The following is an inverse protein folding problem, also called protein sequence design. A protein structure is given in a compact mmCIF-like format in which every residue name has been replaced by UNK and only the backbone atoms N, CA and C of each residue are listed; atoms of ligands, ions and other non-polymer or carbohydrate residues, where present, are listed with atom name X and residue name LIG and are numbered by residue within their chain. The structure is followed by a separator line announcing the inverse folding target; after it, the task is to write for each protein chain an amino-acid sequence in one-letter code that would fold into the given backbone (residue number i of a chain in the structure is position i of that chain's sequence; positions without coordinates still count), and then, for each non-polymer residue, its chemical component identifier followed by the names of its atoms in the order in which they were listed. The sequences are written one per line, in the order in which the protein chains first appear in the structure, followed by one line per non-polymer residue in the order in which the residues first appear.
data_IF_444225439013
#
_entry.id   IF_444225439013
#
_cell.length_a   1.000
_cell.length_b   1.000
_cell.length_c   1.000
_cell.angle_alpha   90.00
_cell.angle_beta   90.00
_cell.angle_gamma   90.00
#
_symmetry.space_group_name_H-M   'P 1'
#
loop_
_entity.id
_entity.type
_entity.pdbx_description
1 polymer ?
#
# COMPACT_ATOMS: atom_id res chain seq x y z
N UNK A 1 3.38 -10.73 21.77
CA UNK A 1 2.72 -9.24 22.08
C UNK A 1 2.77 -8.80 20.65
N UNK A 2 1.61 -8.83 19.97
CA UNK A 2 1.25 -8.75 18.58
C UNK A 2 0.48 -7.35 18.66
N UNK A 3 0.83 -6.16 18.20
CA UNK A 3 1.07 -5.11 18.65
C UNK A 3 0.28 -4.42 16.70
N UNK A 4 -1.15 -4.48 17.23
CA UNK A 4 -2.38 -3.51 16.45
C UNK A 4 -1.40 -2.53 15.14
N UNK A 5 -1.08 -2.46 14.02
CA UNK A 5 -1.10 -2.02 13.04
C UNK A 5 -2.54 -2.00 12.56
N UNK A 6 -3.20 -1.21 13.19
CA UNK A 6 -4.93 -0.47 11.98
C UNK A 6 -3.91 0.62 11.12
N UNK A 7 -3.16 0.34 9.98
CA UNK A 7 -2.72 0.60 9.26
C UNK A 7 -4.03 1.63 8.48
N UNK A 8 -4.43 2.97 8.59
CA UNK A 8 -5.27 3.49 8.00
C UNK A 8 -5.44 3.52 6.27
N UNK A 9 -5.12 2.21 5.78
CA UNK A 9 -5.32 2.31 4.73
C UNK A 9 -6.42 2.44 3.47
N UNK A 10 -7.35 2.89 4.29
CA UNK A 10 -8.97 3.24 3.52
C UNK A 10 -9.60 4.29 3.15
N UNK A 11 -8.55 5.88 3.69
CA UNK A 11 -8.70 7.12 3.55
C UNK A 11 -8.79 8.40 2.57
N UNK A 12 -7.36 8.00 1.34
CA UNK A 12 -6.97 8.76 0.85
C UNK A 12 -7.70 8.51 -0.52
N UNK A 13 -7.53 7.09 -1.06
CA UNK A 13 -8.29 6.44 -2.58
C UNK A 13 -9.95 7.26 -1.97
N UNK A 14 -10.04 6.91 -1.48
CA UNK A 14 -11.89 7.62 -1.36
C UNK A 14 -11.57 8.95 -1.33
N UNK A 15 -11.12 9.61 -0.84
CA UNK A 15 -11.19 10.86 -0.90
C UNK A 15 -10.64 11.75 -2.44
N UNK A 16 -9.71 10.91 -3.10
CA UNK A 16 -9.56 11.23 -4.76
C UNK A 16 -10.92 11.05 -5.37
N UNK A 17 -11.54 10.08 -4.81
CA UNK A 17 -12.67 9.52 -5.63
C UNK A 17 -13.92 10.45 -5.46
N UNK A 18 -13.94 10.80 -4.27
CA UNK A 18 -14.73 11.80 -3.93
C UNK A 18 -15.18 13.34 -4.39
N UNK A 19 -13.51 13.36 -4.77
CA UNK A 19 -13.10 15.21 -5.70
C UNK A 19 -13.82 14.78 -6.62
N UNK A 20 -13.68 13.44 -7.54
CA UNK A 20 -13.20 13.63 -8.78
C UNK A 20 -14.62 13.66 -9.24
N UNK A 21 -15.53 12.54 -8.52
CA UNK A 21 -16.96 12.80 -8.32
C UNK A 21 -18.16 13.84 -7.95
N UNK A 22 -17.19 14.95 -7.45
CA UNK A 22 -18.13 16.09 -7.19
C UNK A 22 -17.75 17.28 -7.82
N UNK A 23 -16.34 17.36 -8.54
CA UNK A 23 -16.14 18.22 -10.07
C UNK A 23 -17.41 17.42 -11.05
N UNK A 24 -17.50 15.53 -11.35
CA UNK A 24 -18.04 15.51 -12.53
C UNK A 24 -19.93 16.49 -12.17
N UNK A 25 -20.82 16.07 -11.11
CA UNK A 25 -22.03 16.24 -10.61
C UNK A 25 -21.74 17.97 -10.81
N UNK A 26 -20.57 18.09 -10.17
CA UNK A 26 -20.91 19.77 -10.05
C UNK A 26 -20.78 20.23 -12.02
N UNK A 27 -20.47 19.82 -12.60
CA UNK A 27 -20.83 20.46 -14.26
C UNK A 27 -21.84 19.76 -14.18
N UNK A 28 -22.74 18.78 -14.32
CA UNK A 28 -23.67 18.57 -14.61
C UNK A 28 -24.83 19.17 -13.74
N UNK A 29 -24.61 19.93 -12.35
CA UNK A 29 -25.65 20.54 -11.91
C UNK A 29 -24.94 21.96 -12.86
N UNK A 30 -24.05 21.95 -13.37
CA UNK A 30 -24.01 23.96 -14.34
C UNK A 30 -24.85 23.66 -15.75
N UNK A 31 -24.60 22.61 -16.03
CA UNK A 31 -25.30 22.30 -17.23
C UNK A 31 -26.73 22.28 -16.76
N UNK A 32 -27.42 21.78 -16.17
CA UNK A 32 -28.64 21.57 -15.81
C UNK A 32 -29.56 23.04 -15.43
N UNK A 33 -28.27 24.12 -14.63
CA UNK A 33 -28.85 25.41 -14.47
C UNK A 33 -29.20 26.06 -15.53
N UNK A 34 -27.86 26.20 -16.43
CA UNK A 34 -27.94 26.76 -18.13
C UNK A 34 -29.12 26.56 -18.93
N UNK A 35 -29.39 25.38 -18.70
CA UNK A 35 -30.80 24.66 -19.66
C UNK A 35 -31.90 25.02 -18.48
N UNK A 36 -32.03 24.89 -17.27
CA UNK A 36 -33.11 25.98 -16.63
C UNK A 36 -33.43 27.17 -16.83
N UNK A 37 -32.07 28.11 -17.06
CA UNK A 37 -32.51 29.42 -17.50
C UNK A 37 -32.96 29.28 -18.82
N UNK A 38 -32.60 28.63 -20.18
CA UNK A 38 -32.87 28.55 -21.53
C UNK A 38 -34.60 28.32 -21.21
N UNK A 39 -34.77 27.24 -20.30
CA UNK A 39 -36.34 26.74 -20.81
C UNK A 39 -37.23 27.36 -20.04
N UNK A 40 -36.53 28.40 -19.09
CA UNK A 40 -37.56 28.58 -18.06
C UNK A 40 -38.40 27.80 -17.05
N UNK A 41 -37.70 26.48 -16.99
CA UNK A 41 -38.28 25.39 -16.73
C UNK A 41 -37.24 24.51 -15.52
N UNK A 42 -37.78 24.68 -14.02
CA UNK A 42 -36.82 24.12 -13.18
C UNK A 42 -36.63 22.70 -13.28
N UNK A 43 -35.94 21.63 -13.78
CA UNK A 43 -35.53 20.50 -13.93
C UNK A 43 -35.41 19.83 -12.79
N UNK A 44 -36.63 19.91 -11.72
CA UNK A 44 -36.68 19.12 -10.39
C UNK A 44 -36.15 17.58 -10.58
N UNK A 45 -36.89 16.91 -11.53
CA UNK A 45 -36.49 15.17 -11.25
C UNK A 45 -35.10 15.04 -11.45
N UNK A 46 -34.46 16.37 -12.64
CA UNK A 46 -32.97 15.95 -12.38
C UNK A 46 -31.96 16.19 -11.22
N UNK A 47 -32.44 17.47 -10.61
CA UNK A 47 -31.76 17.57 -9.12
C UNK A 47 -31.96 16.91 -8.66
N UNK A 48 -32.77 15.95 -8.50
CA UNK A 48 -33.13 14.70 -7.16
C UNK A 48 -32.58 13.52 -8.18
N UNK A 49 -32.17 13.17 -9.26
CA UNK A 49 -31.07 12.20 -9.68
C UNK A 49 -30.02 12.35 -9.10
N UNK A 50 -29.17 13.94 -9.57
CA UNK A 50 -28.10 14.54 -9.12
C UNK A 50 -27.66 14.18 -7.38
N UNK A 51 -28.75 14.50 -6.91
CA UNK A 51 -28.69 14.61 -5.20
C UNK A 51 -28.85 13.23 -5.01
N UNK A 52 -29.68 12.28 -5.31
CA UNK A 52 -29.60 10.84 -4.57
C UNK A 52 -28.55 9.95 -5.11
N UNK A 53 -27.68 10.40 -6.63
CA UNK A 53 -26.59 10.07 -7.08
C UNK A 53 -25.78 10.61 -5.93
N UNK A 54 -25.47 11.81 -5.52
CA UNK A 54 -24.47 12.53 -4.67
C UNK A 54 -24.44 11.52 -3.10
N UNK A 55 -25.86 11.42 -2.73
CA UNK A 55 -26.45 10.71 -1.50
C UNK A 55 -25.58 9.31 -1.32
N UNK A 56 -25.63 8.62 -2.57
CA UNK A 56 -25.59 7.14 -2.76
C UNK A 56 -24.06 7.34 -2.77
N UNK A 57 -23.34 8.54 -3.05
CA UNK A 57 -22.03 8.53 -3.70
C UNK A 57 -20.62 8.56 -2.32
N UNK A 58 -21.68 9.01 -1.21
CA UNK A 58 -21.59 9.67 0.45
C UNK A 58 -21.33 8.02 0.68
N UNK A 59 -22.20 6.99 0.77
CA UNK A 59 -23.09 6.00 1.19
C UNK A 59 -21.97 5.20 0.45
N UNK A 60 -20.99 5.39 -0.16
CA UNK A 60 -20.23 4.02 -1.32
C UNK A 60 -19.65 3.26 0.12
N UNK A 61 -19.02 4.03 1.03
CA UNK A 61 -17.72 3.27 2.22
C UNK A 61 -18.65 2.03 2.62
N UNK A 62 -20.00 2.48 2.95
CA UNK A 62 -20.80 1.28 3.67
C UNK A 62 -21.17 0.16 3.12
N UNK A 63 -21.16 0.02 1.65
CA UNK A 63 -21.51 -0.97 0.78
C UNK A 63 -20.79 -2.17 0.96
N UNK A 64 -21.12 -3.29 1.41
CA UNK A 64 -20.87 -4.36 1.48
C UNK A 64 -20.70 -4.99 0.04
N UNK A 65 -19.67 -5.63 -0.38
CA UNK A 65 -19.08 -6.30 -1.81
C UNK A 65 -20.09 -7.68 -2.35
N UNK A 66 -20.74 -7.93 -1.57
CA UNK A 66 -22.19 -8.67 -2.20
C UNK A 66 -23.36 -7.85 -2.73
N UNK A 67 -23.36 -6.30 -2.15
CA UNK A 67 -24.40 -5.53 -2.82
C UNK A 67 -24.07 -4.88 -3.85
N UNK A 68 -22.71 -5.08 -4.09
CA UNK A 68 -22.16 -4.43 -4.88
C UNK A 68 -22.94 -3.95 -6.41
N UNK A 69 -22.96 -5.24 -6.83
CA UNK A 69 -23.89 -5.84 -8.07
C UNK A 69 -25.42 -4.80 -8.13
N UNK A 70 -26.00 -5.04 -6.68
CA UNK A 70 -27.60 -4.29 -6.86
C UNK A 70 -27.36 -2.95 -6.50
N UNK A 71 -26.16 -2.72 -5.82
CA UNK A 71 -25.98 -1.23 -6.02
C UNK A 71 -25.86 -0.51 -6.99
N UNK A 72 -25.02 -1.09 -8.07
CA UNK A 72 -24.95 -0.44 -9.38
C UNK A 72 -25.45 -0.75 -10.12
N UNK A 73 -26.61 -1.77 -10.04
CA UNK A 73 -27.91 -1.89 -11.03
C UNK A 73 -29.14 -0.39 -10.76
N UNK A 74 -29.13 -0.63 -9.62
CA UNK A 74 -29.88 0.43 -9.27
C UNK A 74 -29.11 1.98 -9.30
N UNK A 75 -27.87 2.17 -9.39
CA UNK A 75 -27.54 3.72 -9.94
C UNK A 75 -28.06 3.47 -11.62
N UNK A 76 -27.46 2.37 -12.40
CA UNK A 76 -28.05 2.46 -13.77
C UNK A 76 -29.97 2.53 -13.98
N UNK A 77 -30.26 2.22 -13.00
CA UNK A 77 -31.77 1.93 -13.30
C UNK A 77 -31.88 3.53 -12.97
N UNK A 78 -31.55 4.51 -12.47
CA UNK A 78 -31.86 5.64 -12.13
C UNK A 78 -31.41 6.80 -13.15
N UNK A 79 -30.12 6.46 -13.93
CA UNK A 79 -29.89 7.18 -15.31
C UNK A 79 -30.82 6.51 -16.33
N UNK A 80 -31.57 5.67 -16.16
CA UNK A 80 -32.07 5.39 -17.29
C UNK A 80 -33.56 5.72 -17.23
N UNK A 81 -34.13 5.66 -16.00
CA UNK A 81 -35.01 6.50 -15.37
C UNK A 81 -34.91 7.52 -15.91
N UNK A 82 -34.04 8.90 -15.48
CA UNK A 82 -33.75 10.27 -16.03
C UNK A 82 -33.69 10.42 -17.29
N UNK A 83 -33.19 9.31 -17.82
CA UNK A 83 -33.18 9.55 -19.78
C UNK A 83 -34.99 9.59 -20.25
N UNK A 84 -35.55 9.03 -19.93
CA UNK A 84 -37.37 9.36 -20.16
C UNK A 84 -37.91 10.71 -19.98
N UNK A 85 -37.07 11.26 -19.53
CA UNK A 85 -37.60 12.54 -18.81
C UNK A 85 -36.96 13.70 -19.97
N UNK A 86 -36.45 13.19 -20.89
CA UNK A 86 -35.82 13.92 -22.55
C UNK A 86 -34.33 14.56 -22.56
N UNK A 87 -33.61 14.40 -21.64
CA UNK A 87 -32.53 15.37 -21.09
C UNK A 87 -31.04 14.52 -21.57
N UNK A 88 -30.47 14.45 -22.65
CA UNK A 88 -29.40 13.23 -23.32
C UNK A 88 -28.34 13.83 -22.77
N UNK A 89 -28.00 15.59 -23.09
CA UNK A 89 -26.40 15.64 -22.94
C UNK A 89 -25.72 15.47 -21.53
N UNK A 90 -26.40 15.09 -20.46
CA UNK A 90 -25.79 14.89 -19.28
C UNK A 90 -25.30 13.76 -18.70
N UNK A 91 -25.73 12.53 -19.91
CA UNK A 91 -25.49 11.35 -19.82
C UNK A 91 -24.21 10.69 -19.92
N UNK A 92 -23.38 11.11 -20.98
CA UNK A 92 -21.94 10.19 -20.69
C UNK A 92 -21.46 10.81 -19.38
N UNK A 93 -21.59 11.91 -18.70
CA UNK A 93 -20.96 11.89 -17.46
C UNK A 93 -21.13 11.56 -16.47
N UNK A 94 -22.64 11.25 -16.17
CA UNK A 94 -23.02 10.08 -15.45
C UNK A 94 -22.64 8.40 -15.41
N UNK A 95 -22.65 7.95 -16.63
CA UNK A 95 -22.35 6.97 -16.90
C UNK A 95 -20.88 6.37 -16.52
N UNK A 96 -19.61 7.62 -16.41
CA UNK A 96 -18.45 7.43 -16.19
C UNK A 96 -18.52 7.42 -14.38
N UNK A 97 -19.40 8.22 -13.76
CA UNK A 97 -19.12 8.58 -12.19
C UNK A 97 -19.96 6.98 -11.91
N UNK A 98 -21.04 6.06 -12.22
CA UNK A 98 -21.26 4.99 -12.21
C UNK A 98 -19.87 3.81 -12.52
N UNK A 99 -19.22 4.02 -13.90
CA UNK A 99 -18.26 3.46 -14.05
C UNK A 99 -16.66 3.35 -12.90
N UNK A 100 -16.78 4.79 -12.80
CA UNK A 100 -15.41 4.76 -11.73
C UNK A 100 -15.66 4.25 -9.94
N UNK A 101 -17.04 4.20 -9.86
CA UNK A 101 -17.76 4.18 -8.52
C UNK A 101 -17.49 2.46 -8.81
N UNK A 102 -17.84 2.12 -9.70
CA UNK A 102 -17.56 0.55 -10.26
C UNK A 102 -16.16 -0.22 -10.01
N UNK A 103 -15.24 0.61 -10.37
CA UNK A 103 -14.20 0.32 -10.28
C UNK A 103 -13.51 0.31 -8.59
N UNK A 104 -14.11 0.44 -7.35
CA UNK A 104 -13.65 0.65 -6.16
C UNK A 104 -14.58 -0.44 -5.64
N UNK A 105 -16.06 -0.80 -5.61
CA UNK A 105 -16.57 -1.68 -5.44
C UNK A 105 -16.56 -3.19 -6.12
N UNK A 106 -16.44 -3.42 -7.20
CA UNK A 106 -16.03 -4.84 -7.89
C UNK A 106 -14.56 -5.31 -8.24
N UNK A 107 -14.92 -6.36 -8.49
CA UNK A 107 -13.40 -7.04 -8.97
C UNK A 107 -13.42 -7.07 -10.70
N UNK A 108 -12.24 -7.56 -11.26
CA UNK A 108 -11.92 -6.74 -12.84
C UNK A 108 -12.95 -7.63 -13.78
N UNK A 109 -13.71 -8.63 -13.69
CA UNK A 109 -14.95 -9.33 -14.07
C UNK A 109 -15.75 -8.50 -14.10
N UNK A 110 -16.43 -7.97 -13.20
CA UNK A 110 -17.39 -6.83 -12.67
C UNK A 110 -17.17 -5.83 -13.60
N UNK A 111 -16.44 -5.22 -13.22
CA UNK A 111 -15.95 -3.86 -13.95
C UNK A 111 -16.26 -3.96 -15.37
N UNK A 112 -15.71 -5.19 -16.34
CA UNK A 112 -15.96 -5.19 -17.79
C UNK A 112 -17.44 -4.90 -18.26
N UNK A 113 -18.49 -5.91 -17.20
CA UNK A 113 -19.71 -5.87 -17.44
C UNK A 113 -20.26 -4.42 -17.44
N UNK A 114 -20.26 -4.06 -16.08
CA UNK A 114 -20.39 -2.55 -15.81
C UNK A 114 -20.33 -1.80 -17.25
N UNK A 115 -18.80 -1.74 -17.29
CA UNK A 115 -18.13 -0.90 -18.49
C UNK A 115 -19.22 -1.15 -19.88
N UNK A 116 -19.55 -2.60 -20.34
CA UNK A 116 -20.45 -3.05 -21.12
C UNK A 116 -21.41 -2.59 -21.42
N UNK A 117 -22.05 -3.03 -20.34
CA UNK A 117 -23.93 -2.50 -19.64
C UNK A 117 -24.20 -0.72 -20.39
N UNK A 118 -23.12 0.46 -19.62
CA UNK A 118 -22.91 1.33 -19.54
C UNK A 118 -23.09 2.04 -21.16
N UNK A 119 -22.00 1.20 -21.69
CA UNK A 119 -21.85 1.20 -23.34
C UNK A 119 -22.82 1.01 -24.29
N UNK A 120 -23.65 0.06 -23.85
CA UNK A 120 -24.74 -0.86 -25.01
C UNK A 120 -25.90 0.52 -24.35
N UNK A 121 -26.01 0.77 -22.87
CA UNK A 121 -27.53 2.14 -22.52
C UNK A 121 -27.14 2.90 -23.30
N UNK A 122 -26.03 3.71 -23.34
CA UNK A 122 -25.43 5.19 -23.88
C UNK A 122 -25.83 4.92 -25.50
N UNK A 123 -25.10 4.14 -26.45
CA UNK A 123 -25.72 3.41 -27.71
C UNK A 123 -26.59 3.34 -27.66
N UNK A 124 -28.00 2.68 -27.33
CA UNK A 124 -29.09 2.72 -27.39
C UNK A 124 -29.98 4.04 -27.58
N UNK A 125 -29.13 5.18 -26.38
CA UNK A 125 -29.60 6.44 -26.24
C UNK A 125 -29.41 7.46 -27.11
N UNK A 126 -27.71 7.46 -27.61
CA UNK A 126 -27.56 8.36 -28.87
C UNK A 126 -28.07 7.28 -30.04
N UNK A 127 -28.77 6.21 -30.51
CA UNK A 127 -29.73 5.34 -31.53
C UNK A 127 -31.17 6.22 -31.67
N UNK A 128 -31.45 6.39 -30.32
CA UNK A 128 -32.80 7.17 -29.78
C UNK A 128 -32.52 8.71 -30.47
N UNK A 129 -31.51 9.08 -29.77
CA UNK A 129 -31.46 10.82 -30.32
C UNK A 129 -31.57 10.87 -32.08
N UNK A 130 -30.97 10.19 -32.24
CA UNK A 130 -30.59 10.18 -33.48
C UNK A 130 -32.22 9.92 -34.63
N UNK A 131 -33.70 9.01 -34.05
CA UNK A 131 -34.35 8.62 -34.37
C UNK A 131 -35.47 9.47 -34.36
N UNK A 132 -35.74 9.98 -33.04
CA UNK A 132 -36.75 10.42 -32.25
C UNK A 132 -36.53 11.93 -32.71
N UNK A 133 -35.35 12.88 -32.59
CA UNK A 133 -35.44 14.03 -31.93
C UNK A 133 -34.47 15.07 -33.17
N UNK A 134 -33.84 14.37 -33.31
CA UNK A 134 -33.00 15.27 -35.39
C UNK A 134 -33.87 15.06 -35.97
N UNK A 135 -34.82 14.33 -36.57
CA UNK A 135 -35.68 15.02 -37.57
C UNK A 135 -36.47 15.47 -37.23
N UNK A 136 -36.90 15.79 -36.28
CA UNK A 136 -38.30 17.34 -35.67
C UNK A 136 -37.64 18.85 -35.52
N UNK A 137 -35.88 18.96 -35.51
CA UNK A 137 -34.87 19.67 -35.26
C UNK A 137 -34.68 20.37 -36.76
N UNK A 138 -33.73 19.66 -37.62
CA UNK A 138 -32.75 20.40 -38.26
C UNK A 138 -32.92 19.72 -39.88
N UNK A 139 -33.14 20.69 -40.82
CA UNK A 139 -33.87 20.35 -42.17
C UNK A 139 -32.42 19.68 -42.65
N UNK A 140 -32.21 18.72 -44.29
CA UNK A 140 -31.40 18.11 -44.86
C UNK A 140 -30.37 18.58 -44.62
N UNK A 141 -29.32 19.61 -44.99
CA UNK A 141 -28.22 20.65 -45.02
C UNK A 141 -27.16 20.50 -43.67
N UNK A 142 -27.33 19.90 -43.05
CA UNK A 142 -26.63 19.90 -41.62
C UNK A 142 -26.20 18.38 -41.23
N UNK A 143 -26.89 17.93 -41.75
CA UNK A 143 -26.66 15.81 -41.73
C UNK A 143 -25.31 15.47 -41.32
N UNK A 144 -24.37 15.65 -42.30
CA UNK A 144 -22.59 15.31 -42.31
C UNK A 144 -22.15 15.89 -40.70
N UNK A 145 -22.61 17.00 -40.25
CA UNK A 145 -22.13 17.72 -39.43
C UNK A 145 -22.31 17.05 -37.82
N UNK A 146 -24.33 16.57 -37.78
CA UNK A 146 -24.76 15.90 -36.64
C UNK A 146 -23.82 14.15 -36.18
N UNK A 147 -24.00 13.86 -37.72
CA UNK A 147 -23.27 12.23 -37.62
C UNK A 147 -21.53 12.68 -37.25
N UNK A 148 -21.17 13.56 -37.30
CA UNK A 148 -19.52 13.49 -37.04
C UNK A 148 -19.42 13.92 -35.62
N UNK A 149 -20.50 14.85 -35.10
CA UNK A 149 -20.42 15.06 -33.49
C UNK A 149 -20.70 13.58 -32.61
N UNK A 150 -21.68 13.07 -33.14
CA UNK A 150 -22.26 11.63 -32.71
C UNK A 150 -21.51 10.13 -32.70
N UNK A 151 -20.50 10.47 -33.54
CA UNK A 151 -19.31 9.27 -34.13
C UNK A 151 -17.99 10.08 -32.69
N UNK A 152 -17.73 11.22 -32.95
CA UNK A 152 -17.04 11.84 -32.25
C UNK A 152 -17.33 10.95 -30.50
N UNK A 153 -18.62 11.24 -30.16
CA UNK A 153 -18.97 11.35 -28.81
C UNK A 153 -18.96 9.68 -28.26
N UNK A 154 -19.75 8.92 -29.25
CA UNK A 154 -19.07 7.55 -29.30
C UNK A 154 -17.90 6.84 -29.09
N UNK A 155 -17.04 7.48 -29.96
CA UNK A 155 -15.79 7.39 -29.74
C UNK A 155 -15.12 7.79 -28.63
N UNK A 156 -14.94 8.74 -28.15
CA UNK A 156 -14.70 9.31 -27.30
C UNK A 156 -15.30 8.48 -25.39
N UNK A 157 -16.56 8.57 -25.16
CA UNK A 157 -16.95 8.16 -24.51
C UNK A 157 -16.38 6.55 -24.33
N UNK A 158 -16.22 5.66 -25.62
CA UNK A 158 -15.95 4.75 -25.65
C UNK A 158 -14.48 4.42 -24.93
N UNK A 159 -13.63 5.66 -25.34
CA UNK A 159 -12.29 5.68 -25.05
C UNK A 159 -11.96 6.31 -23.68
N UNK A 160 -13.11 6.73 -23.04
CA UNK A 160 -12.85 7.62 -21.66
C UNK A 160 -13.38 6.13 -20.63
N UNK A 161 -14.05 5.59 -21.21
CA UNK A 161 -14.42 4.23 -20.29
C UNK A 161 -13.43 3.03 -20.12
N UNK A 162 -12.83 2.93 -20.88
CA UNK A 162 -11.18 1.94 -20.98
C UNK A 162 -10.20 3.20 -20.26
N UNK A 163 -9.69 4.11 -20.81
CA UNK A 163 -8.80 4.84 -20.26
C UNK A 163 -9.19 4.76 -18.37
N UNK A 164 -10.26 5.58 -18.16
CA UNK A 164 -10.64 5.20 -16.46
C UNK A 164 -10.80 3.71 -16.15
N UNK A 165 -11.10 2.90 -16.81
CA UNK A 165 -10.60 1.39 -16.01
C UNK A 165 -9.24 1.28 -15.96
N UNK A 166 -8.78 1.51 -16.93
CA UNK A 166 -7.02 1.18 -17.19
C UNK A 166 -6.61 2.08 -15.68
N UNK A 167 -6.62 3.25 -15.55
CA UNK A 167 -6.07 4.11 -14.74
C UNK A 167 -6.10 3.98 -13.59
N UNK A 168 -7.66 3.71 -13.31
CA UNK A 168 -8.20 3.41 -11.68
C UNK A 168 -7.54 1.91 -11.43
N UNK A 169 -7.58 0.55 -12.14
CA UNK A 169 -7.03 -0.53 -12.19
C UNK A 169 -5.49 -0.33 -11.94
N UNK A 170 -4.48 0.58 -12.62
CA UNK A 170 -3.08 0.64 -12.29
C UNK A 170 -2.80 1.69 -10.55
N UNK A 171 -3.39 2.37 -10.37
CA UNK A 171 -3.98 3.36 -9.08
C UNK A 171 -3.58 2.99 -8.33
N UNK A 172 -4.78 1.74 -8.20
CA UNK A 172 -4.99 0.54 -7.01
C UNK A 172 -4.05 -0.14 -6.77
N UNK A 173 -3.24 -1.32 -7.80
CA UNK A 173 -2.01 -1.68 -8.03
C UNK A 173 -0.97 -0.93 -7.48
N UNK A 174 -0.62 -0.09 -7.59
CA UNK A 174 0.47 0.98 -7.56
C UNK A 174 0.48 0.82 -6.07
N UNK A 175 -0.50 1.65 -5.69
CA UNK A 175 -0.36 1.56 -4.02
C UNK A 175 -0.43 0.55 -3.39
N UNK A 176 -0.89 -0.75 -3.76
CA UNK A 176 -1.12 -1.96 -2.88
C UNK A 176 0.59 -2.36 -3.22
N UNK A 177 1.14 -2.27 -4.35
CA UNK A 177 2.63 -2.85 -4.48
C UNK A 177 3.42 -1.85 -3.72
N UNK A 178 3.40 -0.31 -3.76
CA UNK A 178 4.08 0.48 -2.79
C UNK A 178 3.60 0.17 -0.95
N UNK A 179 2.47 -0.19 -0.52
CA UNK A 179 2.33 -0.53 0.82
C UNK A 179 3.16 -1.93 1.00
N UNK A 180 3.19 -2.41 -0.05
CA UNK A 180 3.44 -3.73 0.62
C UNK A 180 4.91 -3.65 0.27
N UNK A 181 5.74 -3.00 -0.31
CA UNK A 181 7.26 -2.86 -0.32
C UNK A 181 7.94 -2.16 1.30
N UNK A 182 6.51 -1.20 1.33
CA UNK A 182 7.42 -0.37 2.62
C UNK A 182 7.34 -1.40 3.97
N UNK A 183 6.07 -2.42 3.72
CA UNK A 183 5.64 -3.71 4.88
C UNK A 183 7.08 -4.13 4.83
N UNK A 184 7.98 -4.70 3.52
CA UNK A 184 9.16 -5.82 3.20
C UNK A 184 10.19 -5.04 3.58
N UNK A 185 10.17 -3.89 3.33
CA UNK A 185 11.57 -2.76 3.69
C UNK A 185 11.40 -2.69 5.53
N UNK A 186 10.54 -2.67 6.29
CA UNK A 186 10.38 -2.64 7.65
C UNK A 186 10.67 -3.71 8.31
N UNK A 187 10.29 -5.11 7.53
CA UNK A 187 10.59 -6.40 8.27
C UNK A 187 11.71 -6.84 7.81
N UNK A 188 12.83 -6.01 6.91
CA UNK A 188 13.87 -6.65 6.86
C UNK A 188 14.90 -5.37 7.72
N UNK A 189 14.28 -4.45 7.97
CA UNK A 189 15.17 -3.55 8.30
C UNK A 189 15.23 -4.16 9.83
N UNK A 190 13.95 -4.62 10.59
CA UNK A 190 14.06 -5.28 11.74
C UNK A 190 14.89 -6.66 11.77
N UNK A 191 14.89 -7.52 10.66
CA UNK A 191 15.42 -8.59 10.64
C UNK A 191 17.31 -8.68 10.80
N UNK A 192 18.12 -7.14 9.67
CA UNK A 192 18.91 -6.81 10.04
C UNK A 192 18.99 -6.22 11.33
N UNK A 193 18.39 -5.84 12.20
CA UNK A 193 18.83 -5.55 13.41
C UNK A 193 18.96 -6.83 14.77
N UNK A 194 18.01 -7.05 14.13
CA UNK A 194 18.16 -8.75 15.03
C UNK A 194 19.49 -9.90 14.77
N UNK A 195 19.84 -9.66 13.53
CA UNK A 195 21.07 -10.32 13.05
C UNK A 195 22.69 -9.61 13.61
N UNK A 196 21.97 -8.33 13.70
CA UNK A 196 23.41 -7.60 14.43
C UNK A 196 23.22 -7.82 16.19
N UNK A 197 22.65 -8.04 16.59
CA UNK A 197 22.01 -8.09 18.08
C UNK A 197 22.45 -9.57 18.38
N UNK A 198 22.12 -10.50 17.62
CA UNK A 198 22.61 -11.81 16.83
C UNK A 198 24.18 -12.28 17.27
N UNK A 199 24.62 -11.37 16.53
CA UNK A 199 26.41 -11.49 16.19
C UNK A 199 26.96 -10.71 17.47
N UNK A 200 26.32 -10.09 17.49
CA UNK A 200 27.36 -9.29 18.93
C UNK A 200 26.93 -10.49 19.86
N UNK A 201 26.07 -11.00 20.20
CA UNK A 201 26.23 -12.00 21.13
C UNK A 201 26.60 -13.01 21.14
N UNK A 202 26.66 -13.32 19.56
CA UNK A 202 27.55 -14.71 19.29
C UNK A 202 29.25 -14.59 19.48
N UNK A 203 29.78 -12.99 19.18
CA UNK A 203 31.30 -12.76 19.45
C UNK A 203 31.44 -12.38 20.85
N UNK A 204 30.55 -11.96 21.79
CA UNK A 204 30.92 -12.32 23.20
C UNK A 204 30.88 -13.18 23.92
N UNK A 205 29.93 -14.82 23.46
CA UNK A 205 30.22 -16.02 24.20
C UNK A 205 31.31 -16.61 23.21
N UNK A 206 31.78 -16.16 22.01
CA UNK A 206 33.12 -16.82 21.53
C UNK A 206 34.43 -15.81 22.53
N UNK A 207 34.54 -14.64 22.91
CA UNK A 207 35.77 -14.12 23.50
C UNK A 207 35.49 -15.03 24.63
N UNK A 208 34.05 -15.10 25.26
CA UNK A 208 34.37 -15.86 26.63
C UNK A 208 34.94 -17.14 26.62
N UNK A 209 34.76 -17.90 25.73
CA UNK A 209 35.10 -19.46 25.62
C UNK A 209 36.88 -19.28 25.21
N UNK A 210 37.24 -18.20 23.70
CA UNK A 210 38.64 -18.35 24.34
C UNK A 210 39.35 -17.38 26.06
N UNK A 211 38.71 -16.04 26.32
CA UNK A 211 39.53 -16.51 27.49
C UNK A 211 39.09 -17.93 28.97
N UNK A 212 37.84 -18.46 28.72
CA UNK A 212 37.93 -19.47 29.56
C UNK A 212 38.86 -20.52 29.56
N UNK A 213 39.02 -20.83 28.20
CA UNK A 213 40.20 -21.82 27.34
C UNK A 213 41.71 -21.27 27.75
N UNK A 214 42.07 -20.41 27.49
CA UNK A 214 43.53 -19.46 27.36
C UNK A 214 43.66 -19.93 29.34
N UNK A 215 42.71 -19.54 30.29
CA UNK A 215 42.81 -19.33 31.70
C UNK A 215 42.61 -20.72 32.19
N UNK A 216 41.90 -21.83 31.89
CA UNK A 216 42.09 -22.83 32.15
C UNK A 216 42.96 -23.99 32.04
N UNK A 217 43.54 -23.81 30.74
CA UNK A 217 45.39 -24.45 30.48
C UNK A 217 46.21 -23.95 31.24
N UNK A 218 45.87 -22.49 31.56
CA UNK A 218 46.73 -21.57 32.79
C UNK A 218 47.19 -22.17 33.88
N UNK A 219 45.61 -22.42 34.53
CA UNK A 219 45.36 -22.79 35.82
C UNK A 219 45.70 -24.35 35.51
N UNK A 220 45.25 -25.17 34.99
CA UNK A 220 45.83 -26.43 35.37
C UNK A 220 47.54 -26.48 35.19
N UNK A 221 48.25 -26.01 34.70
CA UNK A 221 49.91 -25.84 34.12
C UNK A 221 49.88 -25.09 34.95
N UNK A 222 49.79 -24.45 36.18
CA UNK A 222 50.04 -23.79 37.68
C UNK A 222 49.93 -25.06 38.57
N UNK A 223 48.77 -25.53 38.57
CA UNK A 223 48.76 -26.31 39.39
C UNK A 223 49.73 -27.68 39.22
N UNK A 224 50.09 -27.99 38.33
CA UNK A 224 50.95 -29.07 37.69
C UNK A 224 51.88 -28.78 38.74
N UNK A 225 52.57 -27.64 38.49
CA UNK A 225 54.40 -26.58 38.76
C UNK A 225 54.43 -26.40 39.92
N UNK A 226 53.21 -26.25 41.18
CA UNK A 226 52.49 -25.79 42.22
C UNK A 226 52.79 -27.79 42.61
N UNK A 227 52.03 -28.87 41.89
CA UNK A 227 52.22 -29.98 42.46
C UNK A 227 54.43 -30.57 42.22
N UNK A 228 54.65 -30.05 41.51
CA UNK A 228 56.17 -30.44 41.60
C UNK A 228 57.13 -29.57 42.44
N UNK A 229 56.50 -28.37 42.90
CA UNK A 229 57.35 -27.90 43.93
C UNK A 229 57.03 -28.48 45.39
N UNK A 230 55.77 -28.93 45.49
CA UNK A 230 55.48 -29.61 46.85
C UNK A 230 56.24 -31.03 47.03
N UNK A 231 56.65 -32.04 45.91
CA UNK A 231 57.26 -32.97 46.10
C UNK A 231 58.66 -32.97 46.31
N UNK A 232 59.41 -31.62 45.50
CA UNK A 232 60.55 -31.69 45.29
C UNK A 232 61.56 -30.76 46.35
N UNK A 233 60.43 -29.77 46.94
CA UNK A 233 60.93 -29.03 47.96
C UNK A 233 61.52 -29.68 48.98
N UNK A 234 61.50 -31.11 49.81
CA UNK A 234 62.59 -31.22 50.31
C UNK A 234 63.77 -32.40 49.85
N UNK A 235 63.65 -33.01 49.03
CA UNK A 235 64.80 -33.75 48.29
C UNK A 235 65.51 -32.70 46.64
N UNK A 236 64.91 -31.58 46.93
CA UNK A 236 66.23 -31.08 45.12
C UNK A 236 65.18 -29.19 45.11
N UNK A 237 65.92 -28.47 46.78
CA UNK A 237 65.42 -27.17 46.53
C UNK A 237 65.59 -26.41 45.64
N UNK A 238 66.70 -26.52 44.86
CA UNK A 238 67.12 -25.84 43.97
C UNK A 238 66.51 -25.78 42.41
N UNK A 239 65.27 -27.13 42.38
CA UNK A 239 64.75 -27.59 41.09
C UNK A 239 63.34 -26.75 41.64
N UNK A 240 62.94 -27.40 42.91
CA UNK A 240 61.59 -26.56 43.48
C UNK A 240 61.48 -25.37 43.07
N UNK A 241 62.81 -24.72 43.17
CA UNK A 241 62.58 -22.64 43.41
C UNK A 241 62.39 -22.50 41.66
N UNK A 242 63.15 -22.97 41.11
CA UNK A 242 62.76 -22.89 39.83
C UNK A 242 61.27 -23.15 39.54
N UNK A 243 60.58 -24.45 40.07
CA UNK A 243 59.18 -24.96 39.56
C UNK A 243 58.43 -23.77 40.15
N UNK A 244 58.52 -22.99 41.03
CA UNK A 244 58.26 -21.77 41.65
C UNK A 244 58.20 -20.35 41.18
N UNK A 245 59.21 -20.14 40.89
CA UNK A 245 58.92 -19.50 39.63
C UNK A 245 59.15 -19.59 38.25
N UNK A 246 58.43 -20.50 37.49
CA UNK A 246 57.96 -20.11 36.43
C UNK A 246 56.11 -20.39 36.66
N UNK A 247 55.79 -21.07 37.72
CA UNK A 247 54.70 -20.58 38.00
C UNK A 247 54.55 -19.33 38.82
N UNK A 248 55.30 -18.36 39.32
CA UNK A 248 54.73 -17.06 39.27
C UNK A 248 54.61 -16.49 38.03
N UNK A 249 55.63 -16.95 37.26
CA UNK A 249 55.71 -16.10 35.77
C UNK A 249 54.46 -16.75 35.14
N UNK A 250 54.10 -17.87 34.67
CA UNK A 250 52.80 -18.40 34.22
C UNK A 250 51.68 -17.40 34.79
N UNK A 251 51.29 -17.51 36.27
CA UNK A 251 50.14 -16.80 36.55
C UNK A 251 50.16 -14.97 36.43
N UNK A 252 51.35 -14.70 36.27
CA UNK A 252 51.35 -13.28 35.73
C UNK A 252 51.24 -12.96 34.27
N UNK A 253 51.76 -13.84 33.45
CA UNK A 253 51.06 -14.02 32.20
C UNK A 253 49.90 -13.85 32.09
N UNK A 254 48.92 -15.15 32.47
CA UNK A 254 47.64 -15.40 32.33
C UNK A 254 47.03 -14.16 32.98
N UNK A 255 47.30 -13.44 34.14
CA UNK A 255 46.78 -12.42 34.28
C UNK A 255 46.59 -11.33 33.25
N UNK A 256 48.21 -10.60 32.81
CA UNK A 256 47.84 -9.90 32.00
C UNK A 256 47.26 -10.28 30.46
N UNK A 257 47.27 -11.15 29.74
CA UNK A 257 46.55 -12.08 28.69
C UNK A 257 45.15 -11.63 29.00
N UNK A 258 44.60 -11.78 30.30
CA UNK A 258 42.87 -12.09 30.65
C UNK A 258 42.43 -9.92 30.71
N UNK A 259 43.27 -9.32 31.06
CA UNK A 259 43.54 -7.69 31.28
C UNK A 259 43.37 -7.33 30.06
N UNK A 260 44.29 -7.65 28.87
CA UNK A 260 44.23 -7.44 27.46
C UNK A 260 43.13 -7.69 26.64
N UNK A 261 42.42 -8.93 26.62
CA UNK A 261 41.21 -9.43 25.94
C UNK A 261 39.89 -8.93 26.41
N UNK A 262 39.68 -8.32 28.13
CA UNK A 262 39.07 -7.99 28.51
C UNK A 262 38.68 -6.08 28.12
N UNK A 263 40.39 -5.07 28.47
CA UNK A 263 40.71 -4.10 27.59
C UNK A 263 40.22 -3.54 25.94
N UNK A 264 40.53 -4.80 25.07
CA UNK A 264 39.95 -4.83 23.78
C UNK A 264 38.46 -4.92 23.55
N UNK A 265 37.90 -5.82 24.36
CA UNK A 265 36.26 -6.07 24.61
C UNK A 265 35.98 -4.72 24.65
N UNK A 266 35.75 -3.99 25.91
CA UNK A 266 35.76 -3.02 26.47
C UNK A 266 35.79 -1.62 25.40
N UNK A 267 36.94 -1.67 24.53
CA UNK A 267 37.17 -0.49 23.59
C UNK A 267 36.53 -0.93 22.48
N UNK A 268 35.57 -1.81 22.23
CA UNK A 268 35.50 -2.20 20.97
C UNK A 268 33.74 -1.88 20.95
N UNK A 269 33.21 -1.86 22.67
CA UNK A 269 31.68 -1.48 22.96
C UNK A 269 31.83 -0.27 22.85
N UNK A 270 32.70 0.54 23.40
CA UNK A 270 32.68 2.25 23.58
C UNK A 270 32.31 2.74 22.25
N UNK A 271 33.08 2.14 20.93
CA UNK A 271 33.64 2.21 19.37
C UNK A 271 32.05 2.31 18.53
N UNK A 272 31.35 1.43 18.89
CA UNK A 272 30.03 1.15 18.55
C UNK A 272 29.24 1.73 18.98
N UNK A 273 28.93 2.36 20.26
CA UNK A 273 27.49 2.63 20.97
C UNK A 273 27.77 4.31 20.84
N UNK A 274 28.67 5.25 20.25
CA UNK A 274 28.45 6.29 19.98
C UNK A 274 28.84 6.58 18.17
#
# INVERSE_FOLDING_TARGET
MAMNATLNTQTIPFRFLLYTEWVMLGSCGVMALIEAWQTQRIPVAHLLILLTLLAMGLALHKVKPSLAYLYTAIQMGLILLGTTLGYLHILPTLYLIVMIRSCFLLEPPGRFIVASLSFVFFAIHQVQYLTTIMPLRLPALNEQRVWMHQFAEFLMFGLSLVLISRLVSTLITERRTQEKLAQAHNQLRQYSLQVEELAAVQERNRIAREIHDSLGHALTNLNVQIQAVLKLWQHNPAEAHLFLEQAQQLGTMAMQEVRQSVSKWVSWFKCRMG
#
